data_IF_849081001450
#
_entry.id   IF_849081001450
#
_cell.length_a   1.000
_cell.length_b   1.000
_cell.length_c   1.000
_cell.angle_alpha   90.00
_cell.angle_beta   90.00
_cell.angle_gamma   90.00
#
_symmetry.space_group_name_H-M   'P 1'
#
loop_
_entity.id
_entity.type
_entity.pdbx_description
1 polymer ?
#
# COMPACT_ATOMS: atom_id res chain seq x y z
N UNK A 1 4.09 -13.17 -16.50
CA UNK A 1 3.81 -14.34 -15.97
C UNK A 1 2.94 -14.20 -14.70
N UNK A 2 2.80 -12.72 -14.30
CA UNK A 2 1.50 -13.10 -13.20
C UNK A 2 0.24 -13.17 -14.35
N UNK A 3 0.06 -12.83 -15.30
CA UNK A 3 -0.90 -12.16 -16.25
C UNK A 3 -1.10 -13.38 -16.58
N UNK A 4 -0.44 -14.31 -17.35
CA UNK A 4 -0.57 -15.94 -17.97
C UNK A 4 -0.23 -16.76 -17.65
N UNK A 5 0.41 -17.02 -15.99
CA UNK A 5 1.14 -18.00 -15.79
C UNK A 5 0.03 -19.29 -14.94
N UNK A 6 0.41 -20.35 -15.00
CA UNK A 6 -0.16 -20.82 -14.27
C UNK A 6 -0.37 -20.82 -12.59
N UNK A 7 -1.63 -20.67 -11.74
CA UNK A 7 -1.42 -20.52 -10.35
C UNK A 7 -1.82 -21.75 -10.02
N UNK A 8 -0.89 -22.03 -8.95
CA UNK A 8 -1.14 -23.05 -7.91
C UNK A 8 -1.07 -22.66 -6.72
N UNK A 9 -2.07 -22.80 -5.81
CA UNK A 9 -1.88 -22.14 -4.13
C UNK A 9 -1.35 -22.78 -3.57
N UNK A 10 -0.80 -21.86 -2.67
CA UNK A 10 0.21 -22.78 -1.42
C UNK A 10 -0.36 -22.74 -0.54
N UNK A 11 -1.04 -21.56 0.26
CA UNK A 11 -1.48 -21.57 1.32
C UNK A 11 -2.64 -20.03 1.41
N UNK A 12 -3.49 -20.07 2.09
CA UNK A 12 -4.32 -19.33 2.75
C UNK A 12 -3.52 -18.10 3.77
N UNK A 13 -3.98 -16.91 3.74
CA UNK A 13 -3.60 -15.92 4.35
C UNK A 13 -4.49 -15.72 5.71
N UNK A 14 -4.42 -16.03 6.78
CA UNK A 14 -5.14 -16.34 7.65
C UNK A 14 -5.87 -15.22 8.48
N UNK A 15 -4.56 -14.14 8.76
CA UNK A 15 -4.40 -12.31 9.14
C UNK A 15 -5.09 -11.71 8.38
N UNK A 16 -5.62 -12.22 6.94
CA UNK A 16 -6.63 -11.29 6.21
C UNK A 16 -8.16 -11.30 6.39
N UNK A 17 -8.89 -10.37 5.92
CA UNK A 17 -9.92 -10.14 6.56
C UNK A 17 -11.15 -10.73 5.33
N UNK A 18 -10.87 -10.83 4.03
CA UNK A 18 -11.28 -11.42 2.68
C UNK A 18 -10.49 -12.37 2.71
N UNK A 19 -10.40 -13.53 1.70
CA UNK A 19 -9.99 -14.47 1.46
C UNK A 19 -9.05 -13.86 0.28
N UNK A 20 -7.85 -14.19 1.01
CA UNK A 20 -6.19 -13.77 0.57
C UNK A 20 -5.51 -15.16 0.18
N UNK A 21 -4.67 -15.41 -0.50
CA UNK A 21 -4.38 -16.58 -0.74
C UNK A 21 -2.71 -16.59 -1.48
N UNK A 22 -1.43 -17.05 -0.79
CA UNK A 22 -0.11 -17.19 -1.16
C UNK A 22 -0.12 -18.41 -2.53
N UNK A 23 -0.07 -17.78 -3.90
CA UNK A 23 -0.07 -18.26 -4.99
C UNK A 23 1.41 -18.53 -5.29
N UNK A 24 1.85 -19.80 -6.25
CA UNK A 24 3.14 -19.55 -6.86
C UNK A 24 2.12 -19.33 -8.84
N UNK A 25 2.91 -18.69 -9.31
CA UNK A 25 2.78 -18.36 -10.80
C UNK A 25 3.54 -18.97 -11.36
N UNK A 26 3.13 -19.93 -12.64
CA UNK A 26 4.34 -20.39 -13.26
C UNK A 26 4.06 -20.49 -14.80
N UNK A 27 5.30 -19.63 -15.78
CA UNK A 27 5.27 -20.12 -17.21
C UNK A 27 6.28 -20.20 -17.60
N UNK A 28 6.08 -21.36 -18.60
CA UNK A 28 7.86 -22.29 -18.69
C UNK A 28 8.44 -23.05 -17.78
N UNK A 29 9.51 -22.37 -17.86
CA UNK A 29 11.06 -22.68 -16.25
C UNK A 29 10.80 -21.93 -15.40
N UNK A 30 10.07 -20.33 -14.97
CA UNK A 30 9.84 -19.41 -14.15
C UNK A 30 8.91 -19.91 -13.85
N UNK A 31 8.75 -18.92 -12.19
CA UNK A 31 8.14 -19.15 -11.25
C UNK A 31 8.09 -18.06 -10.11
N UNK A 32 7.42 -17.54 -9.97
CA UNK A 32 7.12 -16.58 -8.77
C UNK A 32 6.04 -16.48 -7.82
N UNK A 33 6.23 -16.28 -7.05
CA UNK A 33 4.77 -15.75 -5.42
C UNK A 33 4.57 -14.50 -6.12
N UNK A 34 3.15 -15.14 -5.65
CA UNK A 34 2.21 -13.37 -5.69
C UNK A 34 0.80 -14.01 -4.72
N UNK A 35 0.51 -13.23 -4.34
CA UNK A 35 -0.41 -13.01 -3.57
C UNK A 35 -2.08 -13.16 -4.61
N UNK A 36 -3.27 -13.22 -4.53
CA UNK A 36 -4.08 -13.75 -4.84
C UNK A 36 -5.65 -13.35 -4.43
N UNK A 37 -6.66 -12.30 -4.67
CA UNK A 37 -7.72 -12.18 -4.01
C UNK A 37 -8.81 -12.25 -4.70
N UNK A 38 -9.80 -13.34 -4.64
CA UNK A 38 -10.66 -13.07 -5.37
C UNK A 38 -11.82 -12.41 -4.95
N UNK A 39 -12.28 -12.13 -6.73
CA UNK A 39 -13.63 -11.23 -6.28
C UNK A 39 -14.63 -11.67 -5.16
N UNK A 40 -14.61 -13.15 -5.32
CA UNK A 40 -15.87 -13.83 -4.96
C UNK A 40 -15.64 -14.23 -3.37
N UNK A 41 -14.24 -13.67 -2.63
CA UNK A 41 -13.81 -13.49 -1.48
C UNK A 41 -13.85 -12.67 -0.65
N UNK A 42 -14.57 -11.45 -1.08
CA UNK A 42 -14.39 -9.89 -0.78
C UNK A 42 -15.68 -9.90 0.24
N UNK A 43 -15.46 -9.62 1.44
CA UNK A 43 -17.16 -9.12 1.74
C UNK A 43 -17.32 -7.95 1.61
N UNK A 44 -18.45 -7.85 1.84
CA UNK A 44 -19.15 -6.49 1.96
C UNK A 44 -19.38 -5.72 2.16
N UNK A 45 -18.45 -4.16 1.53
CA UNK A 45 -18.35 -2.90 2.63
C UNK A 45 -19.27 -2.15 2.48
N UNK A 46 -20.31 -1.59 3.71
CA UNK A 46 -21.57 -1.09 3.04
C UNK A 46 -20.99 0.45 3.00
N UNK A 47 -19.56 0.94 3.02
CA UNK A 47 -19.39 2.27 2.59
C UNK A 47 -18.40 2.54 1.16
N UNK A 48 -18.05 1.09 0.44
CA UNK A 48 -17.69 1.19 -0.94
C UNK A 48 -18.56 -0.06 -1.10
N UNK A 49 -19.88 0.79 -1.97
CA UNK A 49 -20.40 -0.28 -2.60
C UNK A 49 -20.33 -0.27 -3.89
N UNK A 50 -19.44 0.52 -4.83
CA UNK A 50 -19.29 0.85 -6.21
C UNK A 50 -18.29 -0.32 -6.43
N UNK A 51 -18.07 -0.80 -7.83
CA UNK A 51 -16.94 -1.87 -7.91
C UNK A 51 -16.66 -2.78 -6.99
N UNK A 52 -15.50 -3.36 -6.95
CA UNK A 52 -14.77 -4.13 -6.30
C UNK A 52 -13.50 -4.08 -5.60
N UNK A 53 -13.65 -4.25 -4.30
CA UNK A 53 -12.02 -3.83 -3.93
C UNK A 53 -10.84 -4.50 -4.88
N UNK A 54 -10.50 -5.30 -5.55
CA UNK A 54 -9.87 -6.32 -6.54
C UNK A 54 -9.78 -4.85 -7.26
N UNK A 55 -10.78 -4.33 -7.76
CA UNK A 55 -10.72 -3.42 -9.09
C UNK A 55 -9.84 -1.79 -8.31
N UNK A 56 -10.30 -1.91 -6.84
CA UNK A 56 -9.28 -0.48 -6.40
C UNK A 56 -8.06 -0.77 -6.02
N UNK A 57 -7.39 -2.08 -5.86
CA UNK A 57 -5.73 -2.24 -6.09
C UNK A 57 -5.84 -2.32 -6.92
N UNK A 58 -6.09 -2.51 -8.31
CA UNK A 58 -5.59 -2.35 -9.35
C UNK A 58 -5.43 -0.68 -9.39
N UNK A 59 -6.68 0.16 -9.67
CA UNK A 59 -6.68 1.55 -9.93
C UNK A 59 -5.77 2.23 -8.66
N UNK A 60 -5.09 1.60 -7.81
CA UNK A 60 -3.98 2.13 -6.95
C UNK A 60 -2.65 1.97 -7.67
N UNK A 61 -2.48 0.53 -8.18
CA UNK A 61 -1.39 0.22 -8.93
C UNK A 61 -1.36 1.29 -9.81
N UNK A 62 -2.68 1.19 -11.42
CA UNK A 62 -2.55 2.22 -12.32
C UNK A 62 -1.65 3.40 -11.72
N UNK A 63 -2.56 4.30 -10.78
CA UNK A 63 -2.00 5.70 -10.43
C UNK A 63 -1.06 5.74 -10.07
N UNK A 64 -0.03 4.59 -9.23
CA UNK A 64 1.38 4.72 -8.98
C UNK A 64 2.22 4.32 -10.37
N UNK A 65 2.14 3.51 -11.23
CA UNK A 65 2.12 3.62 -12.58
C UNK A 65 2.34 4.90 -13.17
N UNK A 66 1.50 5.13 -13.35
CA UNK A 66 1.13 6.98 -13.60
C UNK A 66 2.26 7.73 -13.03
N UNK A 67 1.74 8.06 -11.64
CA UNK A 67 2.93 8.64 -11.17
C UNK A 67 4.55 8.51 -11.49
N UNK A 68 4.77 7.10 -11.76
CA UNK A 68 6.38 6.86 -11.95
C UNK A 68 7.06 6.40 -10.52
N UNK A 69 6.19 6.24 -9.76
CA UNK A 69 6.47 6.58 -7.71
C UNK A 69 6.66 4.87 -8.19
N UNK A 70 6.37 3.75 -8.39
CA UNK A 70 6.70 2.50 -8.01
C UNK A 70 6.46 2.09 -6.87
N UNK A 71 5.12 2.14 -6.41
CA UNK A 71 4.75 2.34 -4.86
C UNK A 71 4.18 0.98 -4.38
N UNK A 72 3.36 0.39 -5.73
CA UNK A 72 2.45 -0.73 -5.67
C UNK A 72 3.28 -1.68 -6.69
N UNK A 73 3.20 -2.93 -5.58
CA UNK A 73 3.80 -4.01 -6.78
C UNK A 73 3.01 -4.69 -7.52
N UNK A 74 3.41 -5.30 -8.54
CA UNK A 74 2.94 -5.13 -10.13
C UNK A 74 1.41 -6.08 -9.58
N UNK A 75 0.35 -5.83 -10.38
CA UNK A 75 -0.94 -5.93 -9.91
C UNK A 75 -1.95 -6.21 -11.27
N UNK A 76 -2.25 -7.43 -11.21
CA UNK A 76 -2.93 -7.73 -12.73
C UNK A 76 -4.63 -7.83 -12.06
N UNK A 77 -5.75 -7.90 -12.95
CA UNK A 77 -6.96 -8.90 -12.52
C UNK A 77 -6.80 -9.35 -13.31
N UNK A 78 -7.24 -11.38 -12.87
CA UNK A 78 -7.48 -12.40 -14.02
C UNK A 78 -8.02 -13.33 -13.54
N UNK A 79 -8.51 -14.23 -14.28
CA UNK A 79 -9.08 -15.66 -13.38
C UNK A 79 -8.06 -16.50 -12.98
N UNK A 80 -8.29 -17.31 -11.85
CA UNK A 80 -7.81 -17.68 -10.99
C UNK A 80 -8.21 -19.03 -10.27
N UNK A 81 -7.83 -19.96 -9.52
CA UNK A 81 -8.70 -20.95 -8.90
C UNK A 81 -10.14 -21.26 -8.64
N UNK A 82 -10.19 -19.27 -7.96
CA UNK A 82 -11.74 -19.23 -7.53
C UNK A 82 -12.17 -18.46 -7.98
N UNK A 83 -12.04 -17.86 -9.32
CA UNK A 83 -12.73 -16.72 -10.48
C UNK A 83 -11.77 -15.84 -10.44
N UNK A 84 -12.38 -14.68 -11.11
CA UNK A 84 -11.75 -13.92 -11.38
C UNK A 84 -11.15 -12.82 -9.98
N UNK A 85 -10.17 -12.19 -10.07
CA UNK A 85 -9.49 -11.95 -9.01
C UNK A 85 -8.33 -10.89 -8.96
N UNK A 86 -7.43 -10.55 -8.30
CA UNK A 86 -6.62 -9.16 -7.86
C UNK A 86 -5.44 -10.24 -7.80
N UNK A 87 -4.21 -10.17 -8.79
CA UNK A 87 -3.16 -11.10 -8.34
C UNK A 87 -1.97 -10.06 -8.52
N UNK A 88 -1.26 -10.07 -7.20
CA UNK A 88 -0.11 -9.30 -7.13
C UNK A 88 1.35 -9.77 -6.77
N UNK A 89 2.47 -9.43 -7.22
CA UNK A 89 3.45 -10.11 -7.08
C UNK A 89 4.20 -9.88 -5.28
N UNK A 90 4.67 -11.09 -4.77
CA UNK A 90 4.91 -11.44 -3.53
C UNK A 90 6.38 -10.22 -3.55
N UNK A 91 6.54 -9.22 -2.29
CA UNK A 91 7.31 -8.55 -2.37
C UNK A 91 8.23 -9.16 -0.87
N UNK A 92 9.56 -10.13 -1.30
CA UNK A 92 10.58 -10.23 -0.34
C UNK A 92 11.15 -9.19 0.40
N UNK A 93 10.45 -9.36 1.95
CA UNK A 93 11.01 -8.27 2.97
C UNK A 93 12.50 -9.32 3.80
N UNK A 94 13.31 -8.45 4.19
CA UNK A 94 14.41 -9.12 5.01
C UNK A 94 13.95 -10.02 6.47
N UNK A 95 14.19 -11.29 6.50
CA UNK A 95 13.41 -12.09 7.52
C UNK A 95 12.49 -13.18 6.58
N UNK A 96 11.98 -12.90 5.86
CA UNK A 96 10.93 -13.72 4.70
C UNK A 96 12.32 -15.14 4.81
N UNK A 97 11.49 -16.19 4.96
CA UNK A 97 12.13 -17.45 4.63
C UNK A 97 12.64 -17.30 3.49
N UNK A 98 13.99 -17.83 2.84
CA UNK A 98 13.90 -18.21 1.60
C UNK A 98 13.54 -19.51 0.98
N UNK A 99 12.62 -19.32 -0.01
CA UNK A 99 12.09 -20.68 0.21
C UNK A 99 12.72 -21.92 0.48
N UNK A 100 11.98 -23.11 0.95
CA UNK A 100 13.02 -24.31 1.24
C UNK A 100 13.81 -24.88 -0.01
N UNK A 101 14.59 -24.96 -0.54
CA UNK A 101 15.59 -25.39 -0.79
C UNK A 101 16.80 -25.56 -0.55
N UNK A 102 16.99 -25.97 0.74
CA UNK A 102 18.46 -26.03 0.71
C UNK A 102 18.98 -27.21 1.04
N UNK A 103 19.53 -27.73 -0.10
CA UNK A 103 20.87 -28.53 -0.12
C UNK A 103 21.32 -28.15 0.75
N UNK A 104 22.01 -29.14 1.68
CA UNK A 104 22.91 -29.00 2.87
C UNK A 104 24.35 -27.97 2.28
N UNK A 105 24.64 -26.83 2.89
CA UNK A 105 26.19 -26.35 2.70
C UNK A 105 25.88 -25.04 2.86
N UNK A 106 27.10 -24.32 4.10
CA UNK A 106 27.45 -23.63 4.50
C UNK A 106 27.11 -22.03 4.46
N UNK A 107 27.55 -21.75 5.45
CA UNK A 107 27.56 -20.55 5.97
C UNK A 107 26.64 -19.30 6.36
N UNK A 108 26.50 -19.41 7.70
CA UNK A 108 26.03 -18.39 8.43
C UNK A 108 26.69 -16.82 8.12
N UNK A 109 26.32 -16.37 6.87
CA UNK A 109 26.41 -14.74 6.74
C UNK A 109 25.23 -14.11 7.71
N UNK A 110 25.93 -13.33 8.64
CA UNK A 110 25.05 -12.71 9.41
C UNK A 110 24.38 -11.89 8.16
N UNK A 111 22.78 -11.83 8.62
CA UNK A 111 22.33 -10.93 7.93
C UNK A 111 22.36 -9.86 8.24
N UNK A 112 23.10 -8.16 7.49
CA UNK A 112 22.73 -7.14 8.49
C UNK A 112 21.70 -7.36 9.00
N UNK A 113 21.77 -6.37 10.51
CA UNK A 113 20.73 -5.76 11.05
C UNK A 113 19.71 -4.96 9.62
N UNK A 114 18.78 -5.33 10.17
CA UNK A 114 17.62 -4.71 9.05
C UNK A 114 17.83 -3.13 9.89
N UNK A 115 17.64 -2.65 10.94
CA UNK A 115 18.12 -1.54 11.97
C UNK A 115 16.34 -1.60 12.22
N UNK A 116 15.78 -0.46 12.78
CA UNK A 116 14.48 0.31 13.16
C UNK A 116 13.34 -0.33 12.17
N UNK A 117 12.10 -0.77 12.07
CA UNK A 117 10.75 -0.57 11.52
C UNK A 117 10.79 0.39 11.05
N UNK A 118 10.04 0.75 9.77
CA UNK A 118 9.73 2.28 9.11
C UNK A 118 8.56 2.32 10.16
N UNK A 119 7.89 1.82 10.39
CA UNK A 119 6.78 2.56 11.53
C UNK A 119 6.80 0.68 12.73
N UNK A 120 6.65 1.96 13.95
CA UNK A 120 6.69 0.80 15.44
C UNK A 120 6.04 1.88 16.57
N UNK A 121 6.13 1.02 17.33
CA UNK A 121 5.78 1.69 18.70
C UNK A 121 6.78 2.00 19.46
N UNK A 122 6.99 3.10 20.31
CA UNK A 122 8.59 3.27 20.69
C UNK A 122 7.92 3.53 22.45
N UNK A 123 8.86 3.31 23.17
CA UNK A 123 8.75 4.02 24.75
C UNK A 123 9.32 5.38 24.80
N UNK A 124 8.09 6.14 25.35
CA UNK A 124 8.33 7.67 25.59
C UNK A 124 9.38 7.95 26.21
N UNK A 125 10.42 8.79 25.21
CA UNK A 125 11.38 9.54 25.32
C UNK A 125 12.48 8.49 24.85
N UNK A 126 12.11 7.38 23.92
CA UNK A 126 13.25 5.96 24.18
C UNK A 126 13.26 6.22 22.40
N UNK A 127 12.60 7.05 21.43
CA UNK A 127 12.33 6.81 20.26
C UNK A 127 13.89 6.99 19.37
N UNK A 128 14.48 6.05 18.54
CA UNK A 128 15.75 6.05 18.24
C UNK A 128 15.48 7.77 16.65
N UNK A 129 16.89 8.06 16.92
CA UNK A 129 17.04 9.42 15.85
C UNK A 129 16.62 9.12 14.92
N UNK A 130 15.59 10.47 13.84
CA UNK A 130 14.84 10.36 12.86
C UNK A 130 13.29 9.69 12.77
N UNK A 131 12.93 9.29 13.77
CA UNK A 131 11.72 9.27 13.49
C UNK A 131 10.37 10.22 14.04
N UNK A 132 9.76 10.49 13.44
CA UNK A 132 8.33 11.47 13.60
C UNK A 132 7.14 10.85 14.35
N UNK A 133 6.55 11.83 15.38
CA UNK A 133 5.71 10.77 16.11
C UNK A 133 4.48 11.33 15.46
N UNK A 134 3.75 10.17 15.64
CA UNK A 134 2.06 10.08 15.23
C UNK A 134 0.80 10.51 16.13
N UNK A 135 1.13 9.73 17.24
CA UNK A 135 -0.27 9.06 18.27
C UNK A 135 0.76 8.83 19.42
N UNK A 136 0.22 9.09 20.83
CA UNK A 136 0.44 8.41 21.92
C UNK A 136 -0.82 7.42 22.26
N UNK A 137 -0.30 6.08 22.84
CA UNK A 137 -1.00 5.15 23.04
C UNK A 137 -0.83 4.48 24.11
N UNK A 138 -1.58 3.23 24.76
CA UNK A 138 -1.04 2.83 25.87
C UNK A 138 -0.94 1.58 25.51
N UNK A 139 -0.33 0.44 26.02
CA UNK A 139 0.67 -0.72 25.58
C UNK A 139 -0.69 -1.30 26.72
N UNK A 140 -0.88 -2.43 27.46
CA UNK A 140 -1.75 -3.35 27.28
C UNK A 140 -1.16 -3.16 29.09
N UNK A 141 -0.14 -3.05 28.68
CA UNK A 141 0.86 -2.89 30.00
C UNK A 141 0.45 -1.43 30.81
N UNK A 142 -0.04 -0.87 30.12
CA UNK A 142 -0.45 0.66 30.80
C UNK A 142 0.80 1.44 30.55
N UNK A 143 1.79 1.03 29.73
CA UNK A 143 2.95 1.87 29.44
C UNK A 143 2.07 2.79 28.50
N UNK A 144 3.01 3.87 28.77
CA UNK A 144 2.56 4.73 27.40
C UNK A 144 4.20 4.58 26.59
N UNK A 145 3.45 4.97 25.02
CA UNK A 145 3.55 4.21 23.95
C UNK A 145 3.63 5.61 22.91
N UNK A 146 4.50 5.63 21.94
CA UNK A 146 4.28 6.43 20.50
C UNK A 146 4.12 6.01 19.48
N UNK A 147 3.55 5.69 18.72
CA UNK A 147 3.73 5.35 17.00
C UNK A 147 4.06 6.49 16.78
N UNK A 148 4.90 5.82 15.79
CA UNK A 148 6.60 6.58 15.20
C UNK A 148 6.21 6.28 13.60
N UNK A 149 7.24 6.87 12.72
CA UNK A 149 7.30 6.27 11.48
C UNK A 149 9.31 7.38 11.63
N UNK A 150 9.63 6.40 10.56
CA UNK A 150 10.69 7.27 9.93
C UNK A 150 10.50 8.67 9.26
N UNK A 151 11.36 9.19 9.14
CA UNK A 151 11.09 10.56 8.81
C UNK A 151 12.24 10.28 6.99
N UNK A 152 11.62 9.48 6.54
CA UNK A 152 12.15 8.48 5.15
C UNK A 152 11.29 9.32 4.19
N UNK A 153 12.53 9.58 3.12
CA UNK A 153 11.60 10.44 1.55
C UNK A 153 10.60 9.34 1.15
N UNK A 154 10.77 7.67 1.10
CA UNK A 154 9.96 6.71 0.73
C UNK A 154 9.14 6.61 1.14
N UNK A 155 8.83 6.92 2.68
CA UNK A 155 7.40 7.26 3.34
C UNK A 155 6.84 8.37 2.77
N UNK A 156 7.59 9.65 2.82
CA UNK A 156 6.84 10.66 2.47
C UNK A 156 6.50 10.73 1.13
N UNK A 157 6.78 10.30 0.03
CA UNK A 157 6.15 9.83 -0.92
C UNK A 157 4.88 8.98 -0.81
N UNK A 158 5.08 8.14 -0.19
CA UNK A 158 3.65 7.31 0.46
C UNK A 158 2.96 7.60 0.41
N UNK A 159 3.14 8.90 1.75
CA UNK A 159 2.00 9.46 2.12
C UNK A 159 0.84 10.57 1.29
N UNK A 160 2.17 11.22 0.19
CA UNK A 160 1.61 11.98 -0.34
C UNK A 160 0.54 10.97 -1.52
N UNK A 161 1.11 10.01 -1.62
CA UNK A 161 0.08 8.58 -2.69
C UNK A 161 -0.81 8.42 -1.90
N UNK A 162 -0.55 8.27 -0.49
CA UNK A 162 -2.29 8.10 0.24
C UNK A 162 -2.94 9.31 0.08
N UNK A 163 -2.75 10.65 -0.20
CA UNK A 163 -3.66 11.80 -0.01
C UNK A 163 -4.93 11.30 -1.20
N UNK A 164 -3.58 11.65 -2.35
CA UNK A 164 -4.12 11.22 -3.83
C UNK A 164 -5.64 9.90 -3.68
N UNK A 165 -4.70 8.91 -3.25
CA UNK A 165 -5.94 7.65 -3.60
C UNK A 165 -6.91 7.59 -2.77
N UNK A 166 -7.06 8.61 -1.52
CA UNK A 166 -7.55 8.30 -0.17
C UNK A 166 -8.05 7.17 0.09
N UNK A 167 -6.34 6.80 0.38
CA UNK A 167 -6.61 5.48 1.16
C UNK A 167 -6.95 5.40 2.76
N UNK A 168 -7.95 4.30 3.33
CA UNK A 168 -8.58 4.57 4.23
C UNK A 168 -8.41 3.82 5.18
N UNK A 169 -7.00 3.30 4.73
CA UNK A 169 -6.74 1.98 5.80
C UNK A 169 -5.13 2.00 5.88
N UNK A 170 -4.15 2.67 5.81
CA UNK A 170 -2.74 2.71 5.47
C UNK A 170 -2.08 2.43 6.84
N UNK A 171 -2.12 1.19 7.27
CA UNK A 171 -1.45 0.60 8.56
C UNK A 171 0.31 0.51 8.44
N UNK A 172 0.97 0.21 9.23
CA UNK A 172 2.26 -0.02 9.38
C UNK A 172 2.69 -1.31 8.81
N UNK A 173 1.16 -2.41 9.05
CA UNK A 173 1.80 -3.67 7.95
C UNK A 173 1.49 -3.48 6.63
N UNK A 174 1.16 -2.43 6.34
CA UNK A 174 0.59 -2.28 4.89
C UNK A 174 1.89 -2.01 4.28
N UNK A 175 3.41 -1.67 5.01
CA UNK A 175 4.31 -0.79 4.44
C UNK A 175 5.75 -2.01 4.50
N UNK A 176 6.07 -2.51 3.44
CA UNK A 176 6.94 -3.23 2.95
C UNK A 176 8.12 -2.91 2.79
N UNK A 177 9.30 -3.04 3.46
CA UNK A 177 10.52 -3.07 2.88
C UNK A 177 10.90 -3.91 2.08
N UNK A 178 11.35 -3.95 1.28
CA UNK A 178 11.93 -4.94 0.28
C UNK A 178 13.50 -4.95 0.65
N UNK A 179 13.63 -6.33 0.35
CA UNK A 179 15.53 -6.81 0.86
C UNK A 179 16.18 -5.76 -0.52
N UNK A 180 15.67 -4.94 -1.52
CA UNK A 180 16.81 -4.37 -2.62
C UNK A 180 16.89 -2.72 -1.94
N UNK A 181 16.14 -2.65 -0.92
CA UNK A 181 15.81 -0.77 0.14
C UNK A 181 14.70 -0.60 -0.81
N UNK A 182 13.55 -0.78 -1.49
CA UNK A 182 12.71 -0.26 -2.14
C UNK A 182 11.54 -0.56 -1.03
N UNK A 183 10.76 0.78 -0.76
CA UNK A 183 9.47 0.73 0.08
C UNK A 183 8.08 0.81 -0.95
N UNK A 184 6.99 -0.32 -0.57
CA UNK A 184 6.02 -0.76 -1.13
C UNK A 184 4.83 -0.62 -0.27
N UNK A 185 3.73 -0.37 -0.63
CA UNK A 185 2.62 -0.06 -0.10
C UNK A 185 1.68 -1.30 -0.38
N UNK A 186 0.59 -1.64 0.24
CA UNK A 186 -0.06 -3.13 0.05
C UNK A 186 -1.20 -2.77 0.36
N UNK A 187 -2.03 -3.58 -0.30
CA UNK A 187 -3.73 -3.63 0.59
C UNK A 187 -4.39 -2.29 0.02
N UNK A 188 -4.20 -1.88 -0.74
CA UNK A 188 -5.17 -0.61 -1.66
C UNK A 188 -6.47 -1.09 -1.84
N UNK A 189 -7.35 -1.78 -1.37
CA UNK A 189 -8.87 -2.23 -1.64
C UNK A 189 -10.09 -1.35 -1.25
N UNK A 190 -9.38 -0.43 -0.38
CA UNK A 190 -10.44 0.45 0.33
C UNK A 190 -9.73 2.07 0.37
N UNK A 191 -9.36 2.15 -1.36
CA UNK A 191 -8.88 3.66 -2.06
C UNK A 191 -9.63 3.88 -2.60
N UNK A 192 -9.94 5.35 -2.98
CA UNK A 192 -10.40 5.97 -4.38
C UNK A 192 -11.93 6.42 -4.16
N UNK A 193 -12.18 6.45 -2.91
CA UNK A 193 -13.90 7.17 -2.37
C UNK A 193 -13.81 8.02 -3.02
N UNK A 194 -14.82 8.77 -3.30
CA UNK A 194 -15.33 10.03 -3.83
C UNK A 194 -14.97 10.87 -2.26
N UNK A 195 -15.74 10.80 -1.14
CA UNK A 195 -15.30 11.01 0.07
C UNK A 195 -14.49 10.98 0.62
N UNK A 196 -13.85 11.92 1.54
CA UNK A 196 -12.68 11.88 2.11
C UNK A 196 -12.54 10.84 3.26
N UNK A 197 -11.60 9.65 3.27
CA UNK A 197 -11.57 8.97 4.13
C UNK A 197 -10.33 8.47 4.57
N UNK A 198 -9.23 9.35 4.47
CA UNK A 198 -7.92 9.29 4.75
C UNK A 198 -7.67 8.86 6.31
N UNK A 199 -7.58 8.01 6.09
CA UNK A 199 -7.01 6.90 7.39
C UNK A 199 -5.33 6.36 7.19
N UNK A 200 -4.68 6.80 7.90
CA UNK A 200 -3.19 6.85 7.78
C UNK A 200 -2.23 6.57 9.16
N UNK A 201 -0.94 6.27 8.97
CA UNK A 201 -0.22 6.00 10.32
C UNK A 201 1.09 6.98 9.63
N UNK A 202 0.83 7.63 8.91
CA UNK A 202 1.67 8.56 8.20
C UNK A 202 2.04 9.77 7.92
N UNK A 203 1.17 10.25 9.43
CA UNK A 203 1.01 12.23 9.43
C UNK A 203 2.18 13.13 10.29
N UNK A 204 3.83 12.16 9.90
CA UNK A 204 4.53 13.07 10.51
C UNK A 204 4.84 14.43 10.22
N UNK A 205 4.27 14.36 8.70
CA UNK A 205 4.69 15.47 7.55
C UNK A 205 3.45 16.86 7.56
N UNK A 206 2.29 16.43 8.38
CA UNK A 206 1.79 17.20 8.52
C UNK A 206 1.63 19.41 8.68
N UNK A 207 1.32 19.44 7.32
CA UNK A 207 1.36 20.85 7.53
C UNK A 207 3.19 21.09 6.76
N UNK A 208 3.69 20.17 6.28
CA UNK A 208 5.14 20.13 5.94
C UNK A 208 4.88 20.66 4.04
N UNK A 209 5.78 21.09 3.30
CA UNK A 209 5.41 21.73 1.71
C UNK A 209 5.52 20.28 1.24
N UNK A 210 5.14 20.01 0.23
CA UNK A 210 5.09 18.57 -0.49
C UNK A 210 6.41 19.32 -1.46
N UNK A 211 7.15 18.14 -1.84
CA UNK A 211 8.39 18.76 -3.09
C UNK A 211 7.98 18.78 -4.08
N UNK A 212 8.72 19.74 -5.36
CA UNK A 212 8.57 20.07 -6.55
C UNK A 212 8.31 19.00 -7.31
N UNK A 213 9.35 17.70 -7.21
CA UNK A 213 9.18 16.77 -7.79
C UNK A 213 8.16 15.90 -8.10
N UNK A 214 7.51 15.29 -6.48
CA UNK A 214 5.93 15.17 -6.69
C UNK A 214 4.83 15.69 -6.90
N UNK A 215 5.55 16.98 -6.80
CA UNK A 215 3.60 18.39 -7.47
C UNK A 215 4.15 17.81 -9.04
N UNK A 216 5.25 18.20 -9.33
CA UNK A 216 5.67 17.61 -10.59
C UNK A 216 4.70 16.45 -11.68
N UNK A 217 4.92 15.17 -10.61
CA UNK A 217 4.06 13.87 -11.09
C UNK A 217 2.81 14.12 -10.86
N UNK A 218 2.36 14.62 -9.64
CA UNK A 218 0.90 15.17 -9.67
C UNK A 218 -0.03 16.13 -10.89
N UNK A 219 0.88 16.77 -11.41
CA UNK A 219 0.04 17.73 -12.20
C UNK A 219 0.10 16.83 -13.96
N UNK A 220 0.91 16.16 -13.80
CA UNK A 220 1.07 15.16 -15.31
C UNK A 220 -0.53 14.42 -15.22
N UNK A 221 -0.36 13.69 -13.36
CA UNK A 221 -1.46 12.90 -13.45
C UNK A 221 -2.94 13.46 -13.53
N UNK A 222 -2.81 14.17 -13.03
CA UNK A 222 -4.33 15.45 -12.96
C UNK A 222 -4.36 15.38 -14.59
N UNK A 223 -3.71 15.66 -15.69
CA UNK A 223 -3.62 15.78 -16.96
C UNK A 223 -4.10 14.42 -17.58
N UNK A 224 -2.91 13.74 -17.55
CA UNK A 224 -3.64 12.21 -17.45
C UNK A 224 -5.01 11.89 -17.50
N UNK A 225 -5.51 11.89 -16.40
CA UNK A 225 -6.96 11.43 -15.80
C UNK A 225 -8.14 12.15 -16.58
N UNK A 226 -7.60 13.14 -17.68
CA UNK A 226 -8.70 13.81 -18.43
C UNK A 226 -8.59 12.95 -20.07
N UNK A 227 -7.81 11.60 -20.40
CA UNK A 227 -7.29 11.17 -21.56
C UNK A 227 -7.63 9.92 -21.22
N UNK A 228 -6.94 9.13 -22.28
CA UNK A 228 -6.60 7.35 -22.08
C UNK A 228 -6.57 6.95 -20.90
N UNK A 229 -5.58 7.59 -20.20
CA UNK A 229 -5.63 7.01 -18.50
C UNK A 229 -6.41 7.49 -17.97
N UNK A 230 -7.50 7.96 -18.30
CA UNK A 230 -8.57 8.33 -17.24
C UNK A 230 -9.88 7.21 -17.48
N UNK A 231 -10.04 6.97 -18.89
CA UNK A 231 -10.68 6.06 -19.59
C UNK A 231 -10.11 4.24 -19.11
N UNK A 232 -8.91 4.07 -19.06
CA UNK A 232 -8.62 3.00 -18.54
C UNK A 232 -8.97 2.76 -16.59
N UNK A 233 -8.81 3.66 -16.26
CA UNK A 233 -9.04 3.42 -14.82
C UNK A 233 -10.29 3.80 -14.42
N UNK A 234 -11.66 3.85 -15.28
CA UNK A 234 -12.76 4.14 -15.47
C UNK A 234 -13.38 2.32 -15.50
N UNK A 235 -12.50 1.41 -16.03
CA UNK A 235 -12.73 0.48 -16.12
C UNK A 235 -13.00 -0.28 -14.67
N UNK A 236 -12.00 -0.09 -13.67
CA UNK A 236 -11.94 -0.27 -12.49
C UNK A 236 -13.10 0.61 -11.53
N UNK A 237 -13.25 1.73 -11.11
CA UNK A 237 -13.82 2.41 -10.22
C UNK A 237 -14.94 3.62 -11.18
N UNK A 238 -15.61 4.03 -10.55
CA UNK A 238 -16.46 4.69 -10.94
C UNK A 238 -16.42 6.48 -11.76
N UNK A 239 -16.47 7.08 -12.77
CA UNK A 239 -16.49 8.24 -12.92
C UNK A 239 -16.40 9.54 -12.20
N UNK A 240 -17.17 9.66 -11.16
CA UNK A 240 -17.30 10.15 -10.24
C UNK A 240 -16.12 10.03 -9.09
N UNK A 241 -15.42 8.96 -8.72
CA UNK A 241 -14.47 8.43 -8.18
C UNK A 241 -12.82 9.19 -8.84
N UNK A 242 -12.95 9.05 -10.43
CA UNK A 242 -11.84 9.98 -11.05
C UNK A 242 -11.87 11.22 -10.75
N UNK A 243 -13.05 11.77 -10.70
CA UNK A 243 -13.41 13.50 -10.70
C UNK A 243 -12.80 13.49 -9.25
N UNK A 244 -13.59 12.95 -8.19
CA UNK A 244 -12.77 13.29 -6.80
C UNK A 244 -11.72 12.87 -6.62
N UNK A 245 -10.77 12.06 -7.67
CA UNK A 245 -8.84 11.98 -7.61
C UNK A 245 -8.66 12.84 -8.57
N UNK A 246 -8.86 13.84 -9.13
CA UNK A 246 -8.65 14.35 -10.07
C UNK A 246 -8.47 16.12 -9.12
N UNK A 247 -9.39 15.86 -8.34
CA UNK A 247 -10.27 17.07 -7.34
C UNK A 247 -9.22 17.34 -6.47
N UNK A 248 -8.41 15.91 -5.48
CA UNK A 248 -7.65 15.74 -4.93
C UNK A 248 -6.10 16.57 -5.44
N UNK A 249 -5.68 15.96 -7.00
CA UNK A 249 -4.60 16.08 -7.47
C UNK A 249 -4.62 17.68 -7.31
N UNK A 250 -5.63 18.44 -7.84
CA UNK A 250 -5.61 20.44 -7.87
C UNK A 250 -5.81 20.64 -6.93
N UNK A 251 -6.21 20.15 -5.65
CA UNK A 251 -6.02 20.66 -4.25
C UNK A 251 -4.75 20.44 -3.76
N UNK A 252 -3.90 19.52 -3.84
CA UNK A 252 -2.46 19.76 -3.54
C UNK A 252 -1.38 20.56 -4.54
N UNK A 253 -1.99 20.97 -5.55
CA UNK A 253 -1.33 21.54 -6.75
C UNK A 253 -1.74 23.15 -6.08
N UNK A 254 -2.71 23.56 -6.19
CA UNK A 254 -3.48 24.71 -5.27
C UNK A 254 -2.44 24.80 -3.64
N UNK A 255 -2.75 24.15 -2.97
CA UNK A 255 -1.87 24.24 -1.66
C UNK A 255 -0.75 23.08 -1.44
N UNK A 256 0.22 23.06 -1.97
CA UNK A 256 1.10 22.14 -2.09
C UNK A 256 1.89 21.89 -0.33
N UNK A 257 0.68 21.42 0.55
CA UNK A 257 0.96 21.49 1.87
C UNK A 257 0.53 19.99 1.98
N UNK A 258 1.08 19.10 3.16
CA UNK A 258 0.56 17.83 3.55
C UNK A 258 -0.75 17.95 4.49
N UNK A 259 -1.54 17.65 3.93
CA UNK A 259 -2.66 17.70 5.02
C UNK A 259 -2.18 16.79 6.52
N UNK A 260 -3.55 17.58 7.38
CA UNK A 260 -3.10 17.49 8.87
C UNK A 260 -3.92 16.52 9.25
N UNK A 261 -4.59 15.47 10.13
CA UNK A 261 -5.68 14.69 10.34
C UNK A 261 -6.84 15.59 10.99
N UNK A 262 -7.50 15.59 9.68
CA UNK A 262 -8.84 16.74 10.25
C UNK A 262 -10.01 16.07 10.28
N UNK A 263 -10.24 14.75 10.60
CA UNK A 263 -11.57 13.91 10.91
C UNK A 263 -11.41 12.76 12.34
N UNK A 264 -12.70 12.57 12.22
CA UNK A 264 -12.68 11.68 13.24
C UNK A 264 -12.06 10.10 13.22
N UNK A 265 -11.58 9.91 13.98
CA UNK A 265 -10.68 8.44 13.37
C UNK A 265 -9.57 8.79 12.29
N UNK A 266 -8.25 9.70 12.19
CA UNK A 266 -7.88 9.50 11.28
C UNK A 266 -6.64 8.55 10.99
N UNK A 267 -6.69 7.55 11.79
CA UNK A 267 -5.94 6.34 12.26
C UNK A 267 -6.39 5.12 11.73
N UNK A 268 -5.73 4.30 11.01
CA UNK A 268 -6.55 3.17 10.97
C UNK A 268 -6.61 2.21 12.56
N UNK A 269 -7.41 1.41 12.16
CA UNK A 269 -7.44 0.23 13.67
C UNK A 269 -7.63 -1.07 13.81
N UNK A 270 -6.64 -1.81 14.40
CA UNK A 270 -5.32 -1.59 14.55
C UNK A 270 -4.72 -0.79 13.63
N UNK A 271 -2.95 -0.26 14.53
CA UNK A 271 -2.52 0.62 13.50
C UNK A 271 -1.49 -0.22 12.56
N UNK A 272 -1.47 -1.71 13.08
CA UNK A 272 -0.46 -2.43 12.33
C UNK A 272 -1.47 -3.78 11.49
#
# INVERSE_FOLDING_TARGET
>A
MLRDGELTVIGRIRSASNATFLCEATLGDRAVHCVYKPVAGEAPLWDFPDGTLAGRELGAYLVSTQLGWNLVPYTVIRDGPAGPGMLQLWVRQPGDAVGEVSEAGESGAEQPDPGPDLVDLFPVGASPPGYLPVLRAYXXXGXEVVLMHADDPRLRRMAVFDVLVNNADRKGGHILXXVDGRVYGVDHGVCLHVENKLRTVLWGWAGKPVDDDSLAAVACLAEALTGPFGDELAEQITRAEIAALRLRAHALLDNPVMPGPNRHRPIPWPAF
#
